data_IF_304441103152
#
_entry.id   IF_304441103152
#
_cell.length_a   1.000
_cell.length_b   1.000
_cell.length_c   1.000
_cell.angle_alpha   90.00
_cell.angle_beta   90.00
_cell.angle_gamma   90.00
#
_symmetry.space_group_name_H-M   'P 1'
#
loop_
_entity.id
_entity.type
_entity.pdbx_description
1 polymer ?
#
# COMPACT_ATOMS: atom_id res chain seq x y z
N UNK A 1 -24.61 -14.33 6.59
CA UNK A 1 -25.12 -15.82 6.43
C UNK A 1 -26.21 -16.08 4.88
N UNK A 2 -26.77 -15.18 4.57
CA UNK A 2 -28.08 -15.16 3.32
C UNK A 2 -27.08 -15.11 2.46
N UNK A 3 -25.96 -14.79 1.94
CA UNK A 3 -25.08 -14.81 1.10
C UNK A 3 -24.50 -15.96 0.24
N UNK A 4 -24.12 -16.55 1.59
CA UNK A 4 -23.40 -17.85 1.33
C UNK A 4 -24.39 -18.76 0.66
N UNK A 5 -25.80 -19.14 1.72
CA UNK A 5 -26.78 -20.04 0.57
C UNK A 5 -27.28 -19.57 -0.22
N UNK A 6 -27.54 -18.55 -0.82
CA UNK A 6 -27.24 -18.27 -2.68
C UNK A 6 -26.11 -18.80 -3.53
N UNK A 7 -25.11 -18.73 -3.23
CA UNK A 7 -23.98 -19.01 -3.89
C UNK A 7 -24.11 -20.45 -3.95
N UNK A 8 -24.17 -21.43 -2.11
CA UNK A 8 -24.52 -22.61 -2.27
C UNK A 8 -25.50 -23.51 -3.33
N UNK A 9 -26.42 -23.04 -3.35
CA UNK A 9 -27.82 -23.02 -3.90
C UNK A 9 -27.20 -22.81 -5.51
N UNK A 10 -26.98 -21.65 -6.20
CA UNK A 10 -26.19 -21.69 -7.46
C UNK A 10 -24.69 -22.62 -8.17
N UNK A 11 -24.47 -23.27 -7.17
CA UNK A 11 -23.24 -24.06 -7.59
C UNK A 11 -23.70 -25.71 -7.29
N UNK A 12 -24.74 -25.87 -6.65
CA UNK A 12 -25.15 -26.94 -6.57
C UNK A 12 -26.01 -26.86 -8.04
N UNK A 13 -26.69 -26.15 -8.51
CA UNK A 13 -28.10 -26.04 -9.78
C UNK A 13 -26.24 -26.42 -11.15
N UNK A 14 -25.74 -25.46 -10.90
CA UNK A 14 -24.54 -25.43 -11.94
C UNK A 14 -24.17 -26.83 -12.11
N UNK A 15 -23.62 -27.94 -11.05
CA UNK A 15 -23.08 -29.08 -11.25
C UNK A 15 -23.93 -30.05 -11.46
N UNK A 16 -25.70 -29.87 -11.13
CA UNK A 16 -26.67 -30.63 -11.13
C UNK A 16 -27.50 -30.99 -12.71
N UNK A 17 -26.79 -29.59 -13.27
CA UNK A 17 -27.16 -29.17 -14.91
C UNK A 17 -26.74 -30.71 -15.64
N UNK A 18 -27.89 -30.91 -16.02
CA UNK A 18 -27.73 -32.54 -17.03
C UNK A 18 -26.78 -32.98 -17.61
N UNK A 19 -26.05 -34.17 -17.67
CA UNK A 19 -25.14 -34.97 -18.86
C UNK A 19 -25.88 -34.53 -20.50
N UNK A 20 -24.92 -34.06 -20.84
CA UNK A 20 -25.92 -33.79 -22.68
C UNK A 20 -25.17 -32.84 -23.02
N UNK A 21 -25.49 -32.32 -24.29
CA UNK A 21 -25.26 -31.25 -25.16
C UNK A 21 -26.10 -29.70 -24.73
N UNK A 22 -27.26 -29.91 -24.33
CA UNK A 22 -28.29 -28.87 -23.55
C UNK A 22 -27.83 -28.42 -22.31
N UNK A 23 -27.25 -29.38 -21.83
CA UNK A 23 -26.71 -29.22 -19.97
C UNK A 23 -25.21 -28.35 -20.84
N UNK A 24 -24.38 -28.55 -21.04
CA UNK A 24 -23.44 -28.19 -22.15
C UNK A 24 -23.68 -26.55 -21.67
N UNK A 25 -24.73 -26.51 -22.99
CA UNK A 25 -25.21 -25.07 -23.40
C UNK A 25 -25.37 -24.09 -22.42
N UNK A 26 -26.48 -24.59 -21.21
CA UNK A 26 -26.68 -23.73 -20.05
C UNK A 26 -25.66 -23.41 -19.35
N UNK A 27 -24.75 -24.21 -19.25
CA UNK A 27 -23.06 -24.01 -18.36
C UNK A 27 -22.84 -23.10 -19.27
N UNK A 28 -21.79 -22.85 -20.38
CA UNK A 28 -21.55 -22.34 -21.53
C UNK A 28 -22.22 -20.45 -21.22
N UNK A 29 -23.44 -20.65 -20.77
CA UNK A 29 -24.82 -19.33 -21.22
C UNK A 29 -23.94 -18.97 -19.74
N UNK A 30 -24.50 -19.77 -18.96
CA UNK A 30 -24.06 -18.69 -17.32
C UNK A 30 -23.08 -18.08 -17.10
N UNK A 31 -21.45 -19.10 -17.93
CA UNK A 31 -20.07 -18.63 -17.72
C UNK A 31 -20.11 -17.80 -18.30
N UNK A 32 -20.35 -17.35 -19.66
CA UNK A 32 -20.46 -16.17 -20.86
C UNK A 32 -20.86 -14.78 -19.37
N UNK A 33 -22.37 -15.47 -19.60
CA UNK A 33 -23.23 -14.35 -18.64
C UNK A 33 -22.09 -13.36 -17.13
N UNK A 34 -21.50 -14.85 -16.54
CA UNK A 34 -20.80 -14.03 -15.72
C UNK A 34 -19.60 -13.68 -15.88
N UNK A 35 -18.88 -13.73 -17.15
CA UNK A 35 -17.65 -13.45 -17.44
C UNK A 35 -17.68 -11.82 -17.70
N UNK A 36 -18.73 -11.66 -18.43
CA UNK A 36 -19.30 -10.86 -19.25
C UNK A 36 -19.63 -9.67 -17.92
N UNK A 37 -20.81 -9.74 -17.38
CA UNK A 37 -20.93 -8.99 -15.98
C UNK A 37 -19.75 -8.69 -15.05
N UNK A 38 -18.90 -9.62 -14.15
CA UNK A 38 -17.85 -9.24 -13.84
C UNK A 38 -16.87 -8.34 -14.50
N UNK A 39 -17.08 -8.28 -15.91
CA UNK A 39 -15.56 -7.44 -16.66
C UNK A 39 -16.26 -6.31 -17.21
N UNK A 40 -17.47 -6.35 -17.24
CA UNK A 40 -18.73 -5.14 -17.43
C UNK A 40 -18.79 -4.04 -16.83
N UNK A 41 -18.90 -4.64 -15.57
CA UNK A 41 -18.89 -4.04 -14.18
C UNK A 41 -17.65 -2.82 -14.30
N UNK A 42 -16.24 -3.36 -14.68
CA UNK A 42 -14.88 -2.10 -14.96
C UNK A 42 -14.03 -2.47 -16.34
N UNK A 43 -15.57 -2.03 -17.27
CA UNK A 43 -14.65 -1.71 -18.44
C UNK A 43 -14.39 -0.66 -18.73
N UNK A 44 -14.20 0.87 -17.51
CA UNK A 44 -14.35 1.90 -17.48
C UNK A 44 -12.62 1.34 -17.16
N UNK A 45 -12.01 0.28 -16.59
CA UNK A 45 -10.46 0.52 -16.40
C UNK A 45 -10.02 -0.30 -17.36
N UNK A 46 -10.30 -0.97 -18.03
CA UNK A 46 -9.66 -1.92 -19.30
C UNK A 46 -9.26 -0.92 -20.33
N UNK A 47 -10.50 0.08 -20.84
CA UNK A 47 -10.65 1.19 -22.08
C UNK A 47 -9.80 2.44 -21.41
N UNK A 48 -8.94 1.95 -19.77
CA UNK A 48 -8.18 3.60 -19.97
C UNK A 48 -9.04 4.63 -19.26
N UNK A 49 -10.55 4.91 -19.50
CA UNK A 49 -11.47 6.00 -19.20
C UNK A 49 -11.31 6.35 -17.30
N UNK A 50 -11.24 5.17 -16.80
CA UNK A 50 -10.57 5.40 -15.39
C UNK A 50 -9.41 5.24 -15.60
N UNK A 51 -8.64 5.98 -14.50
CA UNK A 51 -7.18 5.90 -14.28
C UNK A 51 -7.17 4.30 -13.04
N UNK A 52 -6.08 3.27 -13.38
CA UNK A 52 -5.88 2.28 -12.70
C UNK A 52 -6.01 2.28 -11.11
N UNK A 53 -6.53 1.32 -10.21
CA UNK A 53 -6.55 1.78 -8.97
C UNK A 53 -5.06 2.02 -8.05
N UNK A 54 -4.44 2.26 -8.74
CA UNK A 54 -3.12 2.42 -8.14
C UNK A 54 -2.51 3.53 -7.93
N UNK A 55 -3.14 4.40 -9.67
CA UNK A 55 -2.47 5.89 -10.22
C UNK A 55 -2.55 6.93 -8.65
N UNK A 56 -3.50 6.81 -7.74
CA UNK A 56 -3.61 7.74 -6.72
C UNK A 56 -2.45 7.79 -5.69
N UNK A 57 -2.28 6.62 -5.16
CA UNK A 57 -1.27 6.19 -4.58
C UNK A 57 0.32 6.54 -4.89
N UNK A 58 0.62 5.77 -6.39
CA UNK A 58 1.48 5.92 -6.89
C UNK A 58 2.00 7.50 -7.10
N UNK A 59 0.75 8.28 -7.11
CA UNK A 59 1.20 9.81 -7.55
C UNK A 59 1.67 10.19 -5.90
N UNK A 60 1.15 10.36 -5.04
CA UNK A 60 1.78 10.24 -4.01
C UNK A 60 3.11 9.95 -3.08
N UNK A 61 3.39 8.38 -3.81
CA UNK A 61 4.94 7.83 -3.58
C UNK A 61 5.19 8.60 -4.60
N UNK A 62 5.37 9.26 -5.48
CA UNK A 62 6.29 9.95 -6.22
C UNK A 62 6.61 11.58 -5.50
N UNK A 63 5.54 11.88 -5.05
CA UNK A 63 5.45 13.19 -4.08
C UNK A 63 6.49 13.12 -3.00
N UNK A 64 6.74 11.61 -2.67
CA UNK A 64 7.38 11.69 -1.29
C UNK A 64 9.09 11.36 -2.39
N UNK A 65 9.00 11.17 -3.33
CA UNK A 65 10.34 10.88 -3.68
C UNK A 65 10.71 12.59 -3.41
N UNK A 66 9.96 13.41 -4.13
CA UNK A 66 10.31 14.36 -4.73
C UNK A 66 10.81 15.20 -3.16
N UNK A 67 10.17 14.80 -2.17
CA UNK A 67 9.80 15.60 -1.01
C UNK A 67 11.29 15.02 -0.06
N UNK A 68 11.89 13.76 -0.35
CA UNK A 68 12.80 13.11 0.37
C UNK A 68 14.13 13.74 -0.34
N UNK A 69 14.31 13.57 -2.00
CA UNK A 69 14.89 14.65 -2.52
C UNK A 69 15.43 15.94 -2.05
N UNK A 70 14.56 16.99 -1.33
CA UNK A 70 14.57 17.94 -0.68
C UNK A 70 15.76 18.02 -0.02
N UNK A 71 15.53 17.22 1.13
CA UNK A 71 15.71 17.28 2.35
C UNK A 71 16.64 15.99 2.77
N UNK A 72 17.64 14.79 1.60
CA UNK A 72 18.04 13.83 1.95
C UNK A 72 19.37 13.71 0.84
N UNK A 73 20.19 12.98 1.37
CA UNK A 73 21.28 12.82 -0.02
C UNK A 73 20.64 11.18 -0.36
N UNK A 74 21.30 11.31 -1.80
CA UNK A 74 20.91 10.37 -2.95
C UNK A 74 21.51 8.94 -2.10
N UNK A 75 22.41 8.75 -1.31
CA UNK A 75 22.42 7.66 -0.28
C UNK A 75 21.92 7.34 1.05
N UNK A 76 21.18 8.58 1.12
CA UNK A 76 20.26 8.13 2.41
C UNK A 76 18.94 6.89 2.21
N UNK A 77 18.73 6.07 3.11
CA UNK A 77 18.35 4.87 3.27
C UNK A 77 16.90 5.15 3.99
N UNK A 78 15.66 4.34 3.36
CA UNK A 78 14.27 4.83 3.24
C UNK A 78 13.56 4.06 4.05
N UNK A 79 13.00 3.41 5.09
CA UNK A 79 11.94 2.43 5.70
C UNK A 79 10.77 2.90 4.58
N UNK A 80 10.24 2.01 4.34
CA UNK A 80 9.00 1.85 3.86
C UNK A 80 7.34 1.06 3.91
N UNK A 81 6.28 1.68 4.33
CA UNK A 81 5.26 0.86 4.75
C UNK A 81 4.68 0.14 3.10
N UNK A 82 5.09 1.37 2.24
CA UNK A 82 4.34 0.71 0.74
C UNK A 82 5.56 0.60 -0.32
N UNK A 83 5.92 -1.00 -0.54
CA UNK A 83 7.14 -1.14 -1.66
C UNK A 83 6.27 -0.96 -2.96
N UNK A 84 7.10 -0.88 -3.96
CA UNK A 84 6.69 -0.43 -5.20
C UNK A 84 6.95 0.74 -5.60
N UNK A 85 6.17 1.77 -6.16
CA UNK A 85 6.63 3.11 -6.79
C UNK A 85 7.88 3.64 -5.74
N UNK A 86 7.85 4.33 -4.93
CA UNK A 86 9.05 5.03 -4.26
C UNK A 86 10.37 4.24 -4.10
N UNK A 87 10.57 2.70 -3.53
CA UNK A 87 11.88 2.58 -4.21
C UNK A 87 12.55 2.21 -5.90
N UNK A 88 11.34 1.86 -6.20
CA UNK A 88 11.63 1.87 -7.80
C UNK A 88 12.08 3.32 -8.63
N UNK A 89 11.45 4.29 -8.13
CA UNK A 89 11.58 5.98 -8.32
C UNK A 89 12.84 6.46 -7.73
N UNK A 90 13.13 6.49 -6.23
CA UNK A 90 13.93 7.14 -5.33
C UNK A 90 15.66 6.63 -5.67
N UNK A 91 15.97 5.10 -6.27
CA UNK A 91 17.30 4.74 -6.18
C UNK A 91 17.74 4.66 -4.97
N UNK A 92 16.78 4.93 -3.65
CA UNK A 92 17.45 4.15 -2.53
C UNK A 92 17.50 3.23 -2.10
N UNK A 93 18.01 2.75 -1.31
CA UNK A 93 18.28 1.57 -0.10
C UNK A 93 16.50 1.49 0.33
N UNK A 94 16.09 0.84 0.66
CA UNK A 94 14.48 0.72 0.93
C UNK A 94 14.34 -0.13 2.02
N UNK A 95 13.91 -0.39 2.91
CA UNK A 95 13.51 -1.29 3.90
C UNK A 95 12.41 -1.66 4.01
N UNK A 96 11.76 -2.62 3.75
CA UNK A 96 10.19 -3.25 3.16
C UNK A 96 9.72 -3.11 4.73
N UNK A 97 8.68 -2.54 5.46
CA UNK A 97 8.20 -2.93 7.09
C UNK A 97 7.24 -3.75 6.77
N UNK A 98 6.48 -4.29 5.88
CA UNK A 98 5.81 -4.66 5.80
C UNK A 98 5.94 -7.06 5.02
N UNK A 99 7.09 -6.61 4.82
CA UNK A 99 8.02 -7.80 4.89
C UNK A 99 7.77 -9.18 3.38
N UNK A 100 7.19 -7.89 2.08
CA UNK A 100 7.16 -8.99 1.08
C UNK A 100 8.35 -8.74 0.25
N UNK A 101 9.80 -7.76 0.51
CA UNK A 101 11.11 -8.12 0.74
C UNK A 101 11.81 -8.50 1.91
N UNK A 102 11.78 -7.65 2.98
CA UNK A 102 12.55 -8.29 4.25
C UNK A 102 12.17 -9.92 4.91
N UNK A 103 13.01 -10.72 4.58
CA UNK A 103 13.54 -12.30 4.94
C UNK A 103 12.59 -12.01 6.25
N UNK A 104 13.04 -11.53 7.53
CA UNK A 104 12.80 -11.72 8.84
C UNK A 104 11.20 -11.46 8.65
N UNK A 105 10.78 -10.71 8.07
CA UNK A 105 9.66 -10.32 8.34
C UNK A 105 8.12 -10.91 7.88
N UNK A 106 8.83 -11.85 6.80
CA UNK A 106 8.54 -12.59 5.49
C UNK A 106 8.18 -13.90 6.53
N UNK A 107 8.96 -13.96 7.48
CA UNK A 107 8.80 -16.00 8.23
C UNK A 107 7.95 -15.43 9.40
N UNK A 108 7.40 -14.44 9.80
CA UNK A 108 6.85 -13.75 10.99
C UNK A 108 5.64 -14.76 11.04
N UNK A 109 4.98 -15.05 12.33
CA UNK A 109 3.61 -15.68 12.24
C UNK A 109 2.69 -14.32 12.01
N UNK A 110 1.75 -14.53 11.17
CA UNK A 110 0.29 -13.74 11.30
C UNK A 110 0.21 -12.81 12.39
N UNK A 111 -0.35 -11.28 12.49
CA UNK A 111 -0.52 -10.85 13.29
C UNK A 111 -2.21 -10.93 14.11
N UNK A 112 -3.19 -11.29 14.96
CA UNK A 112 -3.95 -12.45 15.13
C UNK A 112 -5.32 -11.51 15.09
N UNK A 113 -4.93 -10.39 15.34
CA UNK A 113 -5.58 -9.17 14.98
C UNK A 113 -5.79 -8.26 14.26
N UNK A 114 -4.71 -8.23 12.82
CA UNK A 114 -4.86 -7.94 11.98
C UNK A 114 -5.30 -8.60 10.65
N UNK A 115 -6.56 -7.81 9.84
CA UNK A 115 -7.50 -8.52 9.15
C UNK A 115 -6.96 -7.33 7.77
N UNK A 116 -6.07 -6.55 7.55
CA UNK A 116 -6.10 -6.29 6.53
C UNK A 116 -5.30 -6.67 5.35
N UNK A 117 -5.58 -7.16 4.25
CA UNK A 117 -4.56 -7.65 3.36
C UNK A 117 -3.10 -7.11 3.03
N UNK A 118 -1.98 -7.51 3.03
CA UNK A 118 -0.61 -7.20 3.05
C UNK A 118 -0.22 -6.68 4.37
N UNK A 119 -1.04 -6.06 5.13
CA UNK A 119 -0.30 -5.77 6.57
C UNK A 119 -0.16 -6.16 7.65
N UNK A 120 -0.64 -7.82 7.42
CA UNK A 120 -0.95 -8.61 8.71
C UNK A 120 0.55 -9.60 9.46
N UNK A 121 1.63 -8.85 9.06
CA UNK A 121 3.09 -8.92 9.03
C UNK A 121 3.92 -7.70 9.54
N UNK A 122 4.40 -7.62 10.55
CA UNK A 122 5.24 -6.54 10.64
C UNK A 122 5.92 -6.73 11.91
N UNK A 123 7.28 -5.65 11.99
CA UNK A 123 7.46 -5.76 13.58
C UNK A 123 8.65 -4.74 13.25
N UNK A 124 8.18 -3.43 13.34
CA UNK A 124 8.45 -2.02 13.79
C UNK A 124 9.46 -1.61 14.24
N UNK A 125 9.42 -2.32 15.29
CA UNK A 125 10.39 -1.66 16.26
C UNK A 125 12.17 -2.40 15.98
N UNK A 126 11.80 -3.73 15.17
CA UNK A 126 12.67 -4.51 15.05
C UNK A 126 13.45 -3.45 13.55
N UNK A 127 12.92 -3.72 12.79
CA UNK A 127 12.61 -2.69 11.31
C UNK A 127 13.31 -1.58 11.19
N UNK A 128 13.35 -1.05 12.21
CA UNK A 128 13.60 0.98 12.47
C UNK A 128 14.85 0.37 13.33
N UNK A 129 15.26 -0.30 14.76
CA UNK A 129 16.38 -0.42 15.57
C UNK A 129 17.37 -1.14 14.45
N UNK A 130 17.01 -2.19 13.85
CA UNK A 130 18.09 -2.67 13.23
C UNK A 130 18.83 -2.45 12.21
N UNK A 131 18.23 -1.79 10.94
CA UNK A 131 17.86 -1.06 10.06
C UNK A 131 18.91 0.58 9.81
N UNK A 132 17.98 1.29 11.16
CA UNK A 132 18.38 1.96 11.46
C UNK A 132 18.23 3.53 9.89
N UNK A 133 16.80 3.22 9.93
CA UNK A 133 16.82 3.84 7.98
C UNK A 133 16.93 5.49 8.33
N UNK A 134 17.57 6.42 7.54
CA UNK A 134 18.00 7.86 7.65
C UNK A 134 15.86 8.54 7.45
N UNK A 135 14.71 7.86 6.69
CA UNK A 135 13.81 8.54 6.22
C UNK A 135 12.62 7.28 6.46
N UNK A 136 11.24 7.40 7.36
CA UNK A 136 10.49 6.56 7.13
C UNK A 136 9.28 7.10 6.87
N UNK A 137 8.26 6.52 5.68
CA UNK A 137 7.49 6.84 5.06
C UNK A 137 6.49 5.80 4.61
N UNK A 138 5.09 5.97 4.84
CA UNK A 138 5.07 7.56 5.13
C UNK A 138 4.69 7.88 6.90
N UNK A 139 4.97 6.34 7.72
CA UNK A 139 4.84 6.68 9.25
C UNK A 139 5.27 7.50 9.82
N UNK A 140 4.02 8.32 10.06
CA UNK A 140 4.12 9.19 11.23
C UNK A 140 4.20 8.10 12.50
N UNK A 141 5.57 7.26 13.01
CA UNK A 141 5.41 6.70 13.78
C UNK A 141 6.07 7.46 14.81
N UNK A 142 5.52 7.86 16.21
CA UNK A 142 5.74 8.12 17.55
C UNK A 142 6.33 6.43 18.05
N UNK A 143 6.76 5.80 17.06
CA UNK A 143 7.62 4.48 18.04
C UNK A 143 8.68 4.20 18.22
N UNK A 144 9.48 5.68 17.83
CA UNK A 144 10.74 5.37 18.44
C UNK A 144 10.96 6.96 18.57
N UNK A 145 11.56 7.56 20.05
CA UNK A 145 12.32 8.82 20.66
C UNK A 145 13.27 9.29 19.51
N UNK A 146 13.53 8.22 18.25
CA UNK A 146 14.80 8.83 17.41
C UNK A 146 14.34 8.87 16.25
N UNK A 147 13.46 9.21 16.02
CA UNK A 147 12.31 9.94 14.72
C UNK A 147 11.57 10.89 15.41
N UNK A 148 11.79 12.08 13.97
CA UNK A 148 10.65 13.45 14.22
C UNK A 148 10.22 13.47 13.16
N UNK A 149 9.02 13.97 13.09
CA UNK A 149 7.99 14.40 11.88
C UNK A 149 8.38 15.37 11.08
N UNK A 150 8.59 15.36 10.29
CA UNK A 150 8.73 16.86 8.83
C UNK A 150 7.90 17.10 7.79
N UNK A 151 7.23 18.31 7.69
CA UNK A 151 6.65 18.48 6.45
C UNK A 151 7.76 18.97 5.72
N UNK A 152 7.47 19.07 4.30
CA UNK A 152 8.05 19.15 3.14
C UNK A 152 7.00 19.68 2.18
N UNK A 153 6.79 20.85 1.47
CA UNK A 153 6.22 21.50 0.54
C UNK A 153 6.73 21.02 -0.64
N UNK A 154 5.83 20.14 -1.40
CA UNK A 154 5.98 19.85 -3.20
C UNK A 154 5.10 20.32 -4.07
N UNK A 155 5.50 21.05 -4.65
CA UNK A 155 4.33 21.35 -5.83
C UNK A 155 2.69 22.21 -5.29
N UNK A 156 3.18 23.05 -4.05
CA UNK A 156 2.36 23.79 -3.12
C UNK A 156 1.90 22.62 -2.24
N UNK A 157 1.82 21.22 -2.13
CA UNK A 157 1.56 20.38 -1.23
C UNK A 157 2.15 19.87 -0.26
N UNK A 158 1.75 19.92 1.02
CA UNK A 158 2.28 19.60 2.21
C UNK A 158 2.31 18.14 2.39
N UNK A 159 3.86 17.57 2.47
CA UNK A 159 3.58 16.00 2.90
C UNK A 159 4.32 16.16 3.79
N UNK A 160 3.29 15.16 5.12
CA UNK A 160 4.62 14.81 6.44
C UNK A 160 4.91 13.50 6.50
N UNK A 161 6.26 13.11 7.02
CA UNK A 161 6.74 11.61 7.38
C UNK A 161 7.90 11.93 8.18
N UNK A 162 8.59 10.87 8.89
CA UNK A 162 9.48 11.00 10.53
C UNK A 162 10.83 11.08 9.36
N UNK A 163 11.85 11.52 9.88
CA UNK A 163 13.14 11.65 9.85
C UNK A 163 13.93 10.97 10.81
N UNK A 164 15.23 9.96 10.89
CA UNK A 164 15.66 9.76 12.02
C UNK A 164 16.72 11.16 12.28
N UNK A 165 16.85 11.64 13.93
CA UNK A 165 17.01 12.55 14.54
C UNK A 165 18.37 13.20 14.22
N UNK A 166 19.19 12.03 14.71
CA UNK A 166 20.84 11.92 14.78
C UNK A 166 21.36 11.74 13.06
N UNK A 167 20.58 11.57 11.79
CA UNK A 167 21.03 11.02 10.34
C UNK A 167 21.59 12.35 10.17
N UNK A 168 22.94 11.93 9.52
CA UNK A 168 23.91 13.01 8.62
C UNK A 168 23.35 13.39 7.26
N UNK A 169 22.25 12.66 6.73
CA UNK A 169 21.65 12.47 5.20
C UNK A 169 20.78 13.28 5.51
N UNK A 170 20.39 13.58 6.28
CA UNK A 170 19.06 14.49 6.20
C UNK A 170 19.16 15.58 6.47
N UNK A 171 19.06 17.08 5.64
CA UNK A 171 19.51 18.71 5.90
C UNK A 171 18.54 19.50 6.05
N UNK A 172 17.26 18.82 6.01
CA UNK A 172 16.33 20.01 5.86
C UNK A 172 14.56 19.25 6.21
N UNK A 173 13.54 20.46 5.35
CA UNK A 173 12.33 19.95 6.07
C UNK A 173 12.04 20.64 7.37
N UNK A 174 10.83 21.25 7.06
CA UNK A 174 10.50 21.89 8.49
C UNK A 174 9.83 21.08 9.64
N UNK A 175 10.19 20.89 10.14
CA UNK A 175 10.26 20.20 11.90
C UNK A 175 8.58 20.86 12.36
N UNK A 176 7.96 19.78 12.61
CA UNK A 176 6.53 19.73 13.10
C UNK A 176 5.89 18.68 14.40
N UNK A 177 5.61 18.90 15.16
CA UNK A 177 4.70 18.47 16.03
C UNK A 177 4.08 16.95 15.06
N UNK A 178 3.56 16.08 16.04
CA UNK A 178 2.92 14.54 15.98
C UNK A 178 1.52 15.07 15.35
N UNK A 179 1.00 16.04 16.03
CA UNK A 179 -0.55 16.12 15.56
C UNK A 179 -0.83 16.91 14.15
N UNK A 180 -0.12 18.03 14.06
CA UNK A 180 0.37 18.73 12.82
C UNK A 180 0.72 17.78 11.70
N UNK A 181 1.46 16.51 12.07
CA UNK A 181 1.74 15.53 10.53
C UNK A 181 0.71 14.55 10.64
N UNK A 182 0.17 14.61 11.94
CA UNK A 182 -0.95 13.44 11.72
C UNK A 182 -2.26 14.20 10.28
N UNK A 183 -2.37 15.68 10.69
CA UNK A 183 -3.50 16.74 10.49
C UNK A 183 -3.40 16.73 8.72
N UNK A 184 -1.82 16.45 8.60
CA UNK A 184 -1.35 16.86 6.92
C UNK A 184 -1.43 15.79 6.61
N UNK A 185 -1.63 14.46 7.25
CA UNK A 185 -1.46 13.18 6.95
C UNK A 185 -3.15 12.60 6.14
N UNK A 186 -4.20 13.51 7.01
CA UNK A 186 -5.22 12.85 6.91
C UNK A 186 -5.94 14.22 6.17
N UNK A 187 -5.37 14.71 5.23
CA UNK A 187 -5.59 15.83 4.32
C UNK A 187 -5.30 15.03 3.11
N UNK A 188 -4.37 14.40 3.40
CA UNK A 188 -4.12 13.21 1.99
C UNK A 188 -5.33 12.56 1.31
N UNK A 189 -5.69 12.57 0.06
CA UNK A 189 -6.43 11.14 -0.65
C UNK A 189 -6.49 10.03 -0.15
N UNK A 190 -7.22 8.81 0.82
CA UNK A 190 -6.80 7.97 0.92
C UNK A 190 -5.93 6.80 0.23
N UNK A 191 -4.91 6.58 0.39
CA UNK A 191 -3.92 5.69 0.12
C UNK A 191 -4.30 4.26 0.15
#
# INVERSE_FOLDING_TARGET
MLAAQGIHRFMTFFLASTAGFRGGLVRASLTAVLVISLNAARLDHWLFYAPPQATIGNRWNVTYVHAVDKIARPDASVAVTWAGAFPYFSGRYCVDLLGKSDPYIARLPVLPNQRRPGHIKHHFWFSLTRYRPDVYLPGLAAFSADYRPVAVTVDGVDVAFSIRADSPKVRGGRLIDWETAAAIKRRMPNM
#
